data_IF_871459766867
#
_entry.id   IF_871459766867
#
_cell.length_a   1.000
_cell.length_b   1.000
_cell.length_c   1.000
_cell.angle_alpha   90.00
_cell.angle_beta   90.00
_cell.angle_gamma   90.00
#
_symmetry.space_group_name_H-M   'P 1'
#
loop_
_entity.id
_entity.type
_entity.pdbx_description
1 polymer ?
#
# COMPACT_ATOMS: atom_id res chain seq x y z
N UNK A 1 -19.74 31.37 12.51
CA UNK A 1 -18.59 32.45 13.00
C UNK A 1 -17.66 32.17 12.06
N UNK A 2 -18.24 32.75 11.30
CA UNK A 2 -16.82 33.24 9.57
C UNK A 2 -15.53 32.88 10.02
N UNK A 3 -14.74 32.20 10.17
CA UNK A 3 -13.35 32.20 9.89
C UNK A 3 -12.89 33.09 8.40
N UNK A 4 -12.59 34.59 8.61
CA UNK A 4 -11.91 35.07 7.79
C UNK A 4 -10.40 34.66 7.21
N UNK A 5 -10.50 34.24 5.93
CA UNK A 5 -9.36 33.84 4.98
C UNK A 5 -8.29 35.23 5.07
N UNK A 6 -7.09 35.15 5.47
CA UNK A 6 -6.35 36.26 5.32
C UNK A 6 -5.85 35.98 4.37
N UNK A 7 -5.66 37.19 2.93
CA UNK A 7 -5.57 37.41 1.69
C UNK A 7 -3.58 37.46 2.21
N UNK A 8 -2.86 37.10 2.03
CA UNK A 8 -1.18 37.09 1.71
C UNK A 8 -1.11 37.93 0.26
N UNK A 9 -0.65 39.21 0.45
CA UNK A 9 -0.99 39.69 -0.87
C UNK A 9 0.54 39.40 -1.86
N UNK A 10 0.84 39.34 -3.11
CA UNK A 10 2.36 38.98 -3.19
C UNK A 10 2.96 40.07 -3.38
N UNK A 11 3.80 39.55 -3.31
CA UNK A 11 4.92 40.66 -3.42
C UNK A 11 6.24 40.50 -2.84
N UNK A 12 7.04 39.04 -2.87
CA UNK A 12 8.15 39.03 -2.67
C UNK A 12 9.16 38.83 -4.06
N UNK A 13 10.34 39.37 -3.69
CA UNK A 13 10.69 39.97 -4.68
C UNK A 13 12.32 38.16 -4.92
N UNK A 14 12.45 37.96 -6.31
CA UNK A 14 13.02 36.78 -6.53
C UNK A 14 14.18 36.70 -5.57
N UNK A 15 14.64 35.77 -4.41
CA UNK A 15 15.98 35.18 -4.77
C UNK A 15 15.83 33.50 -4.96
N UNK A 16 17.16 33.02 -4.91
CA UNK A 16 17.38 31.95 -5.55
C UNK A 16 17.37 30.90 -4.07
N UNK A 17 16.73 31.55 -2.98
CA UNK A 17 16.25 30.60 -1.73
C UNK A 17 15.38 30.15 -1.98
N UNK A 18 14.43 30.54 -2.70
CA UNK A 18 12.67 30.20 -2.74
C UNK A 18 13.15 28.31 -2.77
N UNK A 19 13.54 27.71 -3.30
CA UNK A 19 13.17 26.18 -3.62
C UNK A 19 13.27 25.47 -2.44
N UNK A 20 14.32 26.28 -1.33
CA UNK A 20 14.65 25.42 -0.27
C UNK A 20 13.74 25.78 0.67
N UNK A 21 13.21 26.51 1.00
CA UNK A 21 12.07 27.38 1.82
C UNK A 21 10.67 25.95 0.99
N UNK A 22 10.38 26.21 0.07
CA UNK A 22 9.18 25.35 -0.55
C UNK A 22 9.48 23.90 -0.25
N UNK A 23 10.77 23.49 -0.16
CA UNK A 23 10.94 22.07 -0.10
C UNK A 23 10.66 21.73 1.63
N UNK A 24 10.92 22.99 2.31
CA UNK A 24 10.67 22.65 3.45
C UNK A 24 9.62 22.94 4.26
N UNK A 25 8.70 24.02 3.15
CA UNK A 25 7.40 24.30 3.87
C UNK A 25 6.72 23.53 3.67
N UNK A 26 6.81 22.47 2.18
CA UNK A 26 5.80 21.08 1.56
C UNK A 26 5.98 20.20 2.62
N UNK A 27 7.19 19.77 3.51
CA UNK A 27 7.30 18.98 4.48
C UNK A 27 6.82 19.50 5.55
N UNK A 28 6.69 20.39 6.01
CA UNK A 28 6.03 21.38 7.20
C UNK A 28 4.40 21.05 6.90
N UNK A 29 3.89 21.32 5.70
CA UNK A 29 2.47 21.31 5.63
C UNK A 29 1.88 19.84 5.88
N UNK A 30 3.33 18.83 5.15
CA UNK A 30 2.78 17.27 5.15
C UNK A 30 2.65 17.15 6.72
N UNK A 31 3.72 17.58 7.29
CA UNK A 31 3.32 17.20 8.72
C UNK A 31 1.76 17.77 9.47
N UNK A 32 1.83 19.10 9.28
CA UNK A 32 0.29 20.06 9.61
C UNK A 32 -1.03 18.96 9.47
N UNK A 33 -1.18 18.59 8.38
CA UNK A 33 -2.10 17.86 7.15
C UNK A 33 -2.07 16.64 8.26
N UNK A 34 -0.96 16.15 8.75
CA UNK A 34 -0.94 14.43 9.68
C UNK A 34 -1.61 14.91 11.03
N UNK A 35 -0.83 15.91 11.51
CA UNK A 35 -1.62 16.20 12.64
C UNK A 35 -2.74 16.44 12.86
N UNK A 36 -3.74 17.82 11.67
CA UNK A 36 -4.91 17.77 11.37
C UNK A 36 -6.00 16.78 11.64
N UNK A 37 -5.47 15.73 10.95
CA UNK A 37 -6.28 14.89 10.35
C UNK A 37 -6.24 13.42 11.86
N UNK A 38 -5.32 13.66 12.18
CA UNK A 38 -5.05 12.76 13.63
C UNK A 38 -5.81 12.96 14.34
N UNK A 39 -5.97 14.73 15.17
CA UNK A 39 -6.79 15.23 15.47
C UNK A 39 -8.52 15.18 15.64
N UNK A 40 -8.86 14.92 13.91
CA UNK A 40 -10.16 14.92 13.72
C UNK A 40 -10.30 13.46 14.12
N UNK A 41 -9.72 12.54 14.06
CA UNK A 41 -9.31 10.80 14.62
C UNK A 41 -9.49 10.30 15.55
N UNK A 42 -9.51 11.70 16.73
CA UNK A 42 -9.53 11.40 18.25
C UNK A 42 -10.95 10.99 18.97
N UNK A 43 -12.09 11.88 17.95
CA UNK A 43 -13.02 11.70 18.26
C UNK A 43 -13.42 9.60 17.71
N UNK A 44 -12.69 9.08 17.27
CA UNK A 44 -12.71 7.68 16.76
C UNK A 44 -12.62 7.30 17.94
N UNK A 45 -11.01 7.37 18.80
CA UNK A 45 -10.62 6.53 19.82
C UNK A 45 -11.81 6.95 21.09
N UNK A 46 -12.24 8.00 21.05
CA UNK A 46 -13.49 8.78 22.33
C UNK A 46 -14.28 7.80 22.49
N UNK A 47 -14.95 7.27 21.13
CA UNK A 47 -16.17 6.44 20.92
C UNK A 47 -15.44 5.03 21.57
N UNK A 48 -14.20 4.97 21.61
CA UNK A 48 -13.76 3.72 22.40
C UNK A 48 -13.71 3.78 23.88
N UNK A 49 -13.51 4.80 24.38
CA UNK A 49 -13.68 4.96 25.72
C UNK A 49 -14.79 5.48 26.62
N UNK A 50 -15.92 5.58 25.49
CA UNK A 50 -17.49 5.13 25.56
C UNK A 50 -18.12 4.42 26.23
N UNK A 51 -17.51 3.48 27.34
CA UNK A 51 -17.66 1.46 27.12
C UNK A 51 -19.12 1.91 27.70
N UNK A 52 -20.35 2.34 27.37
CA UNK A 52 -21.94 1.93 27.37
C UNK A 52 -22.23 1.44 26.40
N UNK A 53 -21.54 0.46 25.37
CA UNK A 53 -22.55 -0.16 24.47
C UNK A 53 -21.75 -1.40 24.93
N UNK A 54 -23.49 -2.28 24.81
CA UNK A 54 -23.09 -3.57 24.69
C UNK A 54 -22.65 -4.42 23.97
N UNK A 55 -22.11 -3.83 22.52
CA UNK A 55 -21.31 -4.52 21.37
C UNK A 55 -19.84 -4.26 21.47
N UNK A 56 -19.84 -6.01 21.58
CA UNK A 56 -18.40 -6.30 21.55
C UNK A 56 -17.55 -5.84 20.26
N UNK A 57 -18.16 -6.17 18.68
CA UNK A 57 -17.73 -5.46 18.06
C UNK A 57 -18.58 -4.23 17.07
N UNK A 58 -17.83 -3.39 16.36
CA UNK A 58 -18.05 -2.11 16.29
C UNK A 58 -17.48 -1.99 14.84
N UNK A 59 -18.24 -1.69 13.80
CA UNK A 59 -17.14 -0.86 12.62
C UNK A 59 -16.80 0.16 11.96
N UNK A 60 -15.36 0.46 12.46
CA UNK A 60 -14.66 1.73 12.58
C UNK A 60 -14.96 2.66 10.92
N UNK A 61 -14.72 1.63 10.25
CA UNK A 61 -14.51 2.61 8.79
C UNK A 61 -14.78 1.16 7.40
N UNK A 62 -14.62 1.75 6.79
CA UNK A 62 -15.61 0.89 5.55
C UNK A 62 -14.44 1.96 3.79
N UNK A 63 -14.18 0.77 3.51
CA UNK A 63 -13.38 1.10 2.24
C UNK A 63 -13.97 0.24 0.65
N UNK A 64 -14.70 1.00 0.00
CA UNK A 64 -15.64 0.25 -1.26
C UNK A 64 -14.66 0.92 -2.26
N UNK A 65 -14.05 0.07 -3.03
CA UNK A 65 -13.58 0.40 -5.08
C UNK A 65 -14.98 0.91 -5.39
N UNK A 66 -15.34 1.79 -6.16
CA UNK A 66 -16.14 2.22 -6.84
C UNK A 66 -17.07 0.99 -7.96
N UNK A 67 -16.65 -0.02 -7.78
CA UNK A 67 -17.02 -0.74 -8.59
C UNK A 67 -17.28 -1.95 -7.74
N UNK A 68 -18.78 -2.77 -7.75
CA UNK A 68 -18.55 -4.01 -7.17
C UNK A 68 -18.10 -5.38 -8.09
N UNK A 69 -16.85 -4.81 -8.96
CA UNK A 69 -16.57 -5.54 -9.97
C UNK A 69 -15.21 -6.13 -9.14
N UNK A 70 -14.60 -5.89 -7.62
CA UNK A 70 -13.65 -6.63 -7.38
C UNK A 70 -13.84 -6.81 -6.02
N UNK A 71 -13.07 -8.18 -5.55
CA UNK A 71 -13.18 -9.27 -4.50
C UNK A 71 -11.65 -9.03 -4.07
N UNK A 72 -11.83 -8.97 -2.52
CA UNK A 72 -10.46 -8.58 -2.04
C UNK A 72 -9.80 -10.20 -2.20
N UNK A 73 -8.81 -10.11 -1.98
CA UNK A 73 -7.88 -11.54 -1.80
C UNK A 73 -7.23 -11.86 -0.98
N UNK A 74 -6.29 -10.30 -0.32
CA UNK A 74 -5.36 -10.85 0.72
C UNK A 74 -5.35 -9.21 1.61
N UNK A 75 -4.78 -9.62 2.89
CA UNK A 75 -4.95 -8.20 3.37
C UNK A 75 -3.06 -8.29 4.68
N UNK A 76 -2.45 -7.67 4.50
CA UNK A 76 -1.26 -7.58 5.54
C UNK A 76 -0.73 -6.50 5.46
N UNK A 77 -0.22 -6.59 6.78
CA UNK A 77 -0.30 -4.87 7.70
C UNK A 77 1.19 -5.19 7.38
N UNK A 78 2.35 -4.04 7.66
CA UNK A 78 3.64 -3.98 7.32
C UNK A 78 4.02 -4.33 8.70
N UNK A 79 5.54 -4.63 8.49
CA UNK A 79 6.08 -5.41 9.91
C UNK A 79 6.54 -4.58 10.40
N UNK A 80 6.78 -3.06 10.04
CA UNK A 80 7.69 -2.15 10.91
C UNK A 80 6.39 -0.62 11.16
N UNK A 81 5.82 -0.69 9.81
CA UNK A 81 4.65 0.56 10.16
C UNK A 81 3.07 -0.01 10.78
N UNK A 82 2.60 0.20 12.19
CA UNK A 82 1.65 -0.38 12.77
C UNK A 82 0.55 -0.17 11.80
N UNK A 83 0.54 1.46 11.21
CA UNK A 83 -0.51 2.00 10.62
C UNK A 83 -0.73 1.95 9.45
N UNK A 84 0.38 1.15 8.46
CA UNK A 84 0.44 0.59 7.28
C UNK A 84 -0.17 -0.99 6.81
N UNK A 85 -0.63 -0.87 5.62
CA UNK A 85 -1.58 -1.86 5.27
C UNK A 85 -1.65 -2.13 4.10
N UNK A 86 -1.55 -3.01 3.49
CA UNK A 86 -1.94 -3.65 1.69
C UNK A 86 -2.95 -4.56 2.22
N UNK A 87 -4.12 -4.01 0.54
CA UNK A 87 -4.88 -4.97 0.43
C UNK A 87 -5.01 -4.97 -1.02
N UNK A 88 -5.11 -6.47 -1.55
CA UNK A 88 -5.07 -6.71 -3.07
C UNK A 88 -6.77 -6.92 -3.28
N UNK A 89 -6.69 -6.80 -4.28
CA UNK A 89 -7.57 -7.35 -5.26
C UNK A 89 -7.86 -7.79 -6.56
N UNK A 90 -8.80 -8.64 -6.62
CA UNK A 90 -8.94 -9.44 -8.16
C UNK A 90 -10.40 -8.90 -8.96
N UNK A 91 -10.51 -9.11 -10.04
CA UNK A 91 -11.49 -8.47 -10.88
C UNK A 91 -12.08 -9.69 -10.86
N UNK A 92 -14.19 -9.44 -10.85
CA UNK A 92 -14.85 -10.36 -11.03
C UNK A 92 -15.13 -11.02 -12.51
N UNK A 93 -14.92 -9.66 -12.96
CA UNK A 93 -14.98 -10.41 -14.48
C UNK A 93 -14.07 -11.40 -14.67
N UNK A 94 -15.08 -12.24 -15.96
CA UNK A 94 -14.21 -13.28 -16.37
C UNK A 94 -13.60 -12.85 -17.61
N UNK A 95 -13.74 -11.60 -18.57
CA UNK A 95 -13.08 -11.01 -19.34
C UNK A 95 -11.94 -10.18 -18.79
N UNK A 96 -11.78 -9.82 -17.69
CA UNK A 96 -10.74 -8.68 -17.55
C UNK A 96 -9.87 -9.26 -16.36
N UNK A 97 -8.69 -9.79 -16.53
CA UNK A 97 -7.92 -10.52 -15.50
C UNK A 97 -7.09 -9.45 -14.75
N UNK A 98 -7.94 -8.74 -14.67
CA UNK A 98 -6.89 -7.38 -13.81
C UNK A 98 -6.74 -7.72 -12.20
N UNK A 99 -5.51 -7.06 -11.53
CA UNK A 99 -5.61 -7.63 -10.20
C UNK A 99 -5.46 -5.55 -9.53
N UNK A 100 -5.56 -5.47 -8.64
CA UNK A 100 -6.03 -4.46 -8.30
C UNK A 100 -4.69 -4.24 -6.55
N UNK A 101 -3.86 -3.37 -6.37
CA UNK A 101 -2.96 -3.42 -5.11
C UNK A 101 -3.12 -2.31 -4.52
N UNK A 102 -3.76 -2.06 -3.22
CA UNK A 102 -3.87 -0.57 -2.64
C UNK A 102 -3.08 -0.60 -0.89
N UNK A 103 -2.10 -0.04 -0.64
CA UNK A 103 -2.05 0.48 0.35
C UNK A 103 -2.08 1.62 0.81
N UNK A 104 -2.91 1.57 2.24
CA UNK A 104 -3.59 2.31 2.85
C UNK A 104 -2.96 2.51 4.27
N UNK A 105 -3.06 3.65 5.34
CA UNK A 105 -2.72 4.04 6.51
C UNK A 105 -4.10 4.49 7.11
N UNK A 106 -3.84 4.35 8.35
CA UNK A 106 -4.93 4.59 9.67
C UNK A 106 -5.49 5.96 9.59
N UNK A 107 -4.67 6.82 8.78
CA UNK A 107 -3.83 8.19 8.90
C UNK A 107 -5.03 8.88 8.03
N UNK A 108 -5.37 8.13 6.61
CA UNK A 108 -6.20 8.53 5.74
C UNK A 108 -7.18 6.97 5.17
N UNK A 109 -7.99 7.13 5.50
CA UNK A 109 -9.04 5.56 5.21
C UNK A 109 -9.95 5.92 4.15
N UNK A 110 -9.74 7.27 3.62
CA UNK A 110 -11.15 7.34 2.33
C UNK A 110 -9.95 6.95 1.31
N UNK A 111 -8.94 7.49 1.21
CA UNK A 111 -8.03 6.81 -0.51
C UNK A 111 -6.88 6.28 -0.29
N UNK A 112 -6.51 5.55 -1.17
CA UNK A 112 -5.28 4.76 -0.91
C UNK A 112 -4.20 5.38 -1.06
N UNK A 113 -2.60 5.62 -0.54
CA UNK A 113 -1.88 5.68 -0.55
C UNK A 113 -0.84 5.59 -1.56
N UNK A 114 -0.64 4.38 -2.21
CA UNK A 114 -0.58 3.41 -3.16
C UNK A 114 -2.04 2.94 -3.95
N UNK A 115 -1.68 2.97 -5.51
CA UNK A 115 -2.80 1.84 -5.96
C UNK A 115 -2.15 1.68 -7.40
N UNK A 116 -1.49 0.60 -7.53
CA UNK A 116 -0.93 -0.67 -8.08
C UNK A 116 -1.79 -1.12 -9.05
N UNK A 117 -1.89 -1.14 -10.15
CA UNK A 117 -2.91 -2.08 -11.37
C UNK A 117 -2.23 -3.08 -11.42
N UNK A 118 -2.25 -4.39 -12.05
CA UNK A 118 -1.88 -5.46 -12.73
C UNK A 118 -2.70 -6.14 -13.60
N UNK A 119 -2.24 -6.40 -14.55
CA UNK A 119 -2.93 -6.92 -15.62
C UNK A 119 -2.98 -8.54 -15.07
N UNK A 120 -3.02 -9.61 -14.36
CA UNK A 120 -3.52 -10.48 -13.79
C UNK A 120 -3.82 -10.26 -12.25
N UNK A 121 -4.81 -11.42 -12.02
CA UNK A 121 -4.95 -11.10 -10.39
C UNK A 121 -4.37 -11.54 -9.34
N UNK A 122 -4.42 -10.78 -8.56
CA UNK A 122 -3.86 -10.86 -7.16
C UNK A 122 -3.67 -11.37 -6.20
N UNK A 123 -3.72 -12.95 -6.13
CA UNK A 123 -4.32 -13.52 -5.00
C UNK A 123 -3.17 -13.60 -3.34
N UNK A 124 -1.88 -13.24 -3.43
CA UNK A 124 -1.51 -13.19 -2.38
C UNK A 124 0.05 -11.93 -2.20
N UNK A 125 0.08 -11.33 -1.39
CA UNK A 125 1.04 -10.21 -0.74
C UNK A 125 1.54 -10.45 0.71
N UNK A 126 3.17 -10.18 0.29
CA UNK A 126 3.91 -9.93 1.20
C UNK A 126 4.57 -8.76 1.50
N UNK A 127 4.78 -8.05 2.16
CA UNK A 127 6.04 -7.14 2.98
C UNK A 127 7.22 -7.60 3.30
N UNK A 128 8.26 -7.00 2.49
CA UNK A 128 9.73 -7.20 2.85
C UNK A 128 9.71 -6.92 4.30
N UNK A 129 10.59 -7.84 5.00
CA UNK A 129 10.70 -7.68 6.37
C UNK A 129 12.14 -6.90 6.38
N UNK A 130 13.01 -6.37 5.83
CA UNK A 130 13.98 -5.77 5.30
C UNK A 130 14.48 -4.65 4.80
N UNK A 131 13.03 -4.56 4.23
CA UNK A 131 13.09 -2.83 3.21
C UNK A 131 11.49 -2.40 3.49
N UNK A 132 11.62 -1.61 3.57
CA UNK A 132 10.25 -0.98 4.41
C UNK A 132 9.08 -0.66 2.94
N UNK A 133 9.68 -0.71 2.01
CA UNK A 133 8.77 0.03 0.44
C UNK A 133 8.75 -1.04 0.01
N UNK A 134 9.57 -2.10 0.13
CA UNK A 134 9.69 -3.62 -1.04
C UNK A 134 8.26 -3.93 -0.72
N UNK A 135 7.17 -4.49 -1.28
CA UNK A 135 6.03 -5.01 -1.66
C UNK A 135 6.08 -6.65 -2.33
N UNK A 136 6.26 -7.69 -2.48
CA UNK A 136 5.54 -8.55 -2.68
C UNK A 136 4.72 -9.20 -3.56
N UNK A 137 3.75 -9.64 -4.54
CA UNK A 137 2.79 -9.81 -4.91
C UNK A 137 2.71 -11.34 -6.32
N UNK A 138 1.92 -12.10 -5.37
CA UNK A 138 1.91 -13.26 -6.63
C UNK A 138 0.30 -13.06 -7.28
N UNK A 139 0.87 -13.65 -8.81
CA UNK A 139 -0.64 -13.59 -9.30
C UNK A 139 -0.73 -14.82 -10.03
N UNK A 140 -2.14 -14.63 -11.01
CA UNK A 140 -2.78 -15.75 -10.93
C UNK A 140 -2.26 -16.42 -12.07
N UNK A 141 -1.37 -16.13 -13.09
CA UNK A 141 -0.45 -16.84 -14.14
C UNK A 141 0.62 -17.19 -13.59
N UNK A 142 0.87 -17.68 -12.12
CA UNK A 142 2.25 -18.15 -11.50
C UNK A 142 3.32 -16.94 -11.86
N UNK A 143 3.46 -15.65 -11.81
CA UNK A 143 4.37 -14.61 -11.76
C UNK A 143 4.04 -14.07 -10.70
N UNK A 144 5.40 -13.66 -10.25
CA UNK A 144 5.69 -13.17 -8.77
C UNK A 144 6.42 -11.41 -9.65
N UNK A 145 5.69 -10.40 -8.87
CA UNK A 145 6.36 -8.99 -9.01
C UNK A 145 6.83 -8.41 -8.01
N UNK A 146 7.54 -7.71 -7.92
CA UNK A 146 8.34 -7.24 -6.44
C UNK A 146 8.06 -5.66 -7.24
N UNK A 147 7.67 -4.61 -6.02
CA UNK A 147 7.45 -3.43 -5.86
C UNK A 147 8.16 -2.90 -5.07
N UNK A 148 8.51 -1.30 -5.78
CA UNK A 148 9.20 -0.62 -4.64
C UNK A 148 8.64 0.54 -4.84
N UNK A 149 7.63 0.93 -3.25
CA UNK A 149 6.81 2.01 -3.19
C UNK A 149 7.69 3.09 -3.08
N UNK A 150 8.39 3.62 -2.57
CA UNK A 150 9.24 4.69 -2.78
C UNK A 150 9.81 5.17 -4.11
N UNK A 151 9.98 4.25 -5.00
CA UNK A 151 9.84 4.96 -6.73
C UNK A 151 8.88 5.61 -7.42
N UNK A 152 8.98 6.15 -8.16
CA UNK A 152 8.13 7.23 -9.09
C UNK A 152 7.34 5.85 -9.66
N UNK A 153 6.06 5.83 -9.82
CA UNK A 153 4.54 5.17 -10.34
C UNK A 153 5.33 4.43 -11.64
N UNK A 154 6.21 4.64 -12.59
CA UNK A 154 6.43 4.02 -13.66
C UNK A 154 7.77 3.35 -13.15
N UNK A 155 8.40 3.59 -12.34
CA UNK A 155 9.94 2.66 -11.71
C UNK A 155 9.46 2.04 -10.57
N UNK A 156 8.03 1.64 -10.36
CA UNK A 156 8.12 0.82 -8.68
C UNK A 156 8.16 -0.37 -9.48
N UNK A 157 7.74 -1.49 -10.34
CA UNK A 157 7.93 -2.47 -10.75
C UNK A 157 9.74 -2.96 -11.03
N UNK A 158 9.92 -3.55 -10.08
CA UNK A 158 11.59 -3.92 -9.65
C UNK A 158 11.95 -4.91 -10.67
N UNK A 159 10.81 -6.06 -10.23
CA UNK A 159 10.79 -7.49 -10.63
C UNK A 159 10.05 -8.14 -11.24
N UNK A 160 9.48 -8.51 -12.52
CA UNK A 160 8.77 -10.07 -12.58
C UNK A 160 9.17 -10.88 -13.45
N UNK A 161 9.05 -12.27 -13.09
CA UNK A 161 8.98 -12.83 -13.24
C UNK A 161 8.65 -13.77 -14.73
N UNK A 162 7.55 -13.01 -14.95
CA UNK A 162 7.22 -13.17 -15.96
C UNK A 162 8.08 -12.98 -17.37
N UNK A 163 8.55 -11.98 -16.87
CA UNK A 163 10.01 -11.18 -17.79
C UNK A 163 10.64 -12.02 -18.26
N UNK A 164 11.01 -12.60 -17.64
CA UNK A 164 12.00 -14.00 -17.14
C UNK A 164 11.87 -15.27 -17.67
N UNK A 165 10.88 -15.60 -18.16
CA UNK A 165 10.15 -16.52 -18.34
C UNK A 165 10.46 -18.00 -17.43
N UNK A 166 10.68 -17.43 -15.96
CA UNK A 166 10.67 -18.17 -14.53
C UNK A 166 9.64 -17.82 -14.03
N UNK A 167 8.54 -18.52 -13.39
CA UNK A 167 7.18 -18.30 -13.32
C UNK A 167 6.74 -19.80 -13.42
N UNK A 168 6.14 -19.66 -11.84
CA UNK A 168 5.01 -20.87 -11.78
C UNK A 168 4.43 -21.00 -12.48
N UNK A 169 3.86 -22.80 -12.77
CA UNK A 169 2.81 -22.80 -13.47
C UNK A 169 1.35 -22.82 -12.97
N UNK A 170 0.98 -21.93 -11.83
CA UNK A 170 -0.22 -22.33 -11.43
C UNK A 170 0.11 -20.92 -10.61
N UNK A 171 -1.51 -20.74 -9.93
CA UNK A 171 -1.59 -19.37 -9.03
C UNK A 171 -1.08 -19.24 -7.84
N UNK A 172 -0.14 -18.40 -7.68
CA UNK A 172 0.21 -18.03 -6.04
C UNK A 172 -0.47 -17.73 -4.99
N UNK A 173 -1.03 -18.80 -4.33
CA UNK A 173 -1.36 -18.80 -2.96
C UNK A 173 -1.20 -18.30 -2.07
N UNK A 174 -0.03 -18.15 -1.63
CA UNK A 174 0.66 -17.47 -0.35
C UNK A 174 2.08 -17.63 -0.98
N UNK A 175 2.38 -16.57 -0.31
CA UNK A 175 3.98 -15.59 -0.04
C UNK A 175 4.18 -15.72 1.24
N UNK A 176 5.37 -16.22 1.67
CA UNK A 176 6.41 -15.99 3.17
C UNK A 176 7.58 -15.60 2.82
N UNK A 177 7.91 -14.44 3.71
CA UNK A 177 9.77 -14.07 3.67
C UNK A 177 10.36 -15.06 5.28
N UNK A 178 11.18 -15.37 4.79
CA UNK A 178 12.11 -15.69 6.33
C UNK A 178 12.76 -14.22 6.39
N UNK A 179 12.33 -14.69 8.16
CA UNK A 179 12.79 -13.38 8.87
C UNK A 179 14.30 -13.37 8.67
N UNK A 180 14.99 -13.95 9.16
CA UNK A 180 16.70 -13.85 9.17
C UNK A 180 17.25 -13.98 7.81
N UNK A 181 16.94 -14.32 6.68
CA UNK A 181 17.52 -14.63 5.36
C UNK A 181 16.61 -13.84 3.81
N UNK A 182 17.70 -13.21 3.09
CA UNK A 182 17.20 -12.82 1.85
C UNK A 182 17.00 -13.77 1.10
N UNK A 183 15.43 -13.67 1.39
CA UNK A 183 14.58 -15.05 0.84
C UNK A 183 13.27 -15.48 1.21
N UNK A 184 12.64 -15.64 0.33
CA UNK A 184 11.21 -16.17 0.72
C UNK A 184 10.72 -17.15 -0.06
N UNK A 185 9.67 -17.56 -0.07
CA UNK A 185 8.89 -19.09 -0.41
C UNK A 185 7.77 -18.42 -1.05
N UNK A 186 7.43 -19.14 -2.39
CA UNK A 186 6.32 -18.40 -2.90
C UNK A 186 5.17 -20.55 -2.64
N UNK A 187 4.01 -20.38 -2.70
CA UNK A 187 3.27 -21.48 -2.54
C UNK A 187 2.04 -21.72 -3.61
N UNK A 188 2.64 -22.53 -4.95
CA UNK A 188 1.60 -22.32 -5.97
C UNK A 188 0.29 -23.58 -5.84
N UNK A 189 -1.05 -23.37 -6.32
CA UNK A 189 -2.06 -24.31 -6.69
C UNK A 189 -1.43 -25.11 -7.08
N UNK A 190 -0.07 -25.57 -7.79
CA UNK A 190 0.14 -26.94 -8.44
C UNK A 190 0.83 -28.16 -7.54
N UNK A 191 0.96 -27.46 -6.31
CA UNK A 191 1.20 -28.42 -5.32
C UNK A 191 2.83 -28.07 -4.66
N UNK A 192 3.20 -27.08 -5.34
CA UNK A 192 4.57 -27.08 -5.30
C UNK A 192 5.14 -26.07 -4.61
N UNK A 193 6.78 -25.50 -4.23
CA UNK A 193 6.88 -24.88 -3.29
C UNK A 193 7.92 -24.20 -3.52
N UNK A 194 8.41 -22.86 -4.03
CA UNK A 194 9.32 -22.32 -4.84
C UNK A 194 10.29 -21.40 -4.22
N UNK A 195 11.52 -21.78 -3.40
CA UNK A 195 12.21 -21.11 -2.89
C UNK A 195 13.04 -19.60 -3.45
N UNK A 196 12.87 -18.84 -3.16
CA UNK A 196 13.59 -17.68 -3.84
C UNK A 196 14.82 -17.00 -3.13
N UNK A 197 15.67 -16.46 -3.44
CA UNK A 197 17.06 -16.04 -2.91
C UNK A 197 16.68 -14.07 -3.66
N UNK A 198 16.56 -13.05 -3.17
CA UNK A 198 16.53 -11.89 -2.62
C UNK A 198 17.96 -11.25 -3.18
N UNK A 199 18.38 -10.99 -3.59
CA UNK A 199 19.86 -9.86 -4.07
C UNK A 199 19.09 -8.54 -4.00
N UNK A 200 19.74 -7.95 -2.92
CA UNK A 200 19.53 -6.33 -2.64
C UNK A 200 19.80 -5.15 -3.38
N UNK A 201 20.76 -5.47 -4.29
CA UNK A 201 21.35 -4.74 -5.47
C UNK A 201 20.84 -4.85 -6.79
N UNK A 202 19.21 -4.17 -6.87
CA UNK A 202 18.79 -3.73 -7.78
C UNK A 202 19.25 -2.32 -7.89
N UNK A 203 20.59 -2.56 -8.71
CA UNK A 203 20.79 -1.28 -9.67
C UNK A 203 20.79 -1.47 -10.86
#
# INVERSE_FOLDING_TARGET
KDLNFIHYDNKIKKNDNKIMYKKRFLKTLKIMDRIYNKNNEEDIYLCYKNKNNKNILTKLWEFTLNSYQFTVTDIKFHPFYEDLFAISFKSNDIKTNMGILCCFTFKNTKNPEHLIKTNFHIYSIEWSNRNNSIIIIGLSNGSICIYDLNKKKNERLIFDTNLKNIYNRDIISQIYFHKQNKTFYSVSYDGNIYYWKYNSKFT
#
